data_IF_268478909459
#
_entry.id   IF_268478909459
#
_cell.length_a   1.000
_cell.length_b   1.000
_cell.length_c   1.000
_cell.angle_alpha   90.00
_cell.angle_beta   90.00
_cell.angle_gamma   90.00
#
_symmetry.space_group_name_H-M   'P 1'
#
loop_
_entity.id
_entity.type
_entity.pdbx_description
1 polymer ?
#
# COMPACT_ATOMS: atom_id res chain seq x y z
N UNK A 1 0.07 6.64 18.29
CA UNK A 1 0.20 5.60 17.32
C UNK A 1 1.74 4.75 16.68
N UNK A 2 1.21 3.46 16.08
CA UNK A 2 2.26 2.58 15.64
C UNK A 2 2.79 3.37 14.09
N UNK A 3 4.34 3.83 14.41
CA UNK A 3 4.73 4.48 13.21
C UNK A 3 4.81 2.90 11.88
N UNK A 4 4.19 3.28 10.94
CA UNK A 4 4.62 2.50 9.53
C UNK A 4 5.69 2.81 9.08
N UNK A 5 6.89 1.67 8.73
CA UNK A 5 8.04 2.04 7.80
C UNK A 5 7.87 1.67 6.80
N UNK A 6 7.79 3.06 5.95
CA UNK A 6 7.24 3.48 4.52
C UNK A 6 8.29 2.39 3.64
N UNK A 7 8.90 1.99 3.84
CA UNK A 7 10.16 1.13 3.21
C UNK A 7 9.29 -0.07 2.95
N UNK A 8 9.36 -1.02 4.10
CA UNK A 8 8.37 -2.32 4.29
C UNK A 8 7.38 -2.48 3.88
N UNK A 9 6.60 -1.52 4.64
CA UNK A 9 5.65 -1.12 3.48
C UNK A 9 5.25 -1.48 2.08
N UNK A 10 6.25 -0.09 1.38
CA UNK A 10 6.13 -0.14 0.03
C UNK A 10 6.29 -2.01 -0.15
N UNK A 11 7.49 -2.12 0.10
CA UNK A 11 7.83 -3.58 -0.41
C UNK A 11 7.32 -4.91 -0.07
N UNK A 12 6.18 -5.00 0.67
CA UNK A 12 5.13 -5.71 0.84
C UNK A 12 4.07 -5.45 0.16
N UNK A 13 3.39 -4.12 0.17
CA UNK A 13 2.85 -3.63 -1.51
C UNK A 13 2.78 -4.32 -2.29
N UNK A 14 4.09 -4.12 -2.88
CA UNK A 14 4.71 -4.95 -4.02
C UNK A 14 4.85 -6.38 -4.33
N UNK A 15 5.13 -6.83 -3.09
CA UNK A 15 4.87 -8.56 -3.02
C UNK A 15 3.15 -8.60 -3.37
N UNK A 16 2.82 -8.10 -2.11
CA UNK A 16 0.96 -8.47 -2.15
C UNK A 16 0.13 -8.11 -3.20
N UNK A 17 0.87 -7.19 -4.16
CA UNK A 17 -0.13 -6.70 -5.37
C UNK A 17 0.03 -7.78 -6.48
N UNK A 18 1.45 -8.23 -6.82
CA UNK A 18 2.12 -9.25 -7.56
C UNK A 18 0.62 -10.62 -7.07
N UNK A 19 0.83 -11.03 -5.78
CA UNK A 19 -0.18 -12.24 -5.28
C UNK A 19 -1.51 -12.26 -6.12
N UNK A 20 -2.08 -10.94 -5.16
CA UNK A 20 -3.32 -10.65 -5.87
C UNK A 20 -3.65 -10.30 -7.01
N UNK A 21 -2.79 -10.22 -7.92
CA UNK A 21 -2.80 -10.01 -8.83
C UNK A 21 -3.79 -8.48 -9.34
N UNK A 22 -3.24 -7.59 -8.36
CA UNK A 22 -4.19 -6.43 -8.66
C UNK A 22 -3.61 -5.64 -9.89
N UNK A 23 -5.02 -5.05 -10.28
CA UNK A 23 -4.32 -4.29 -11.51
C UNK A 23 -3.39 -2.77 -11.56
N UNK A 24 -3.30 -2.64 -12.73
CA UNK A 24 -2.21 -1.51 -12.63
C UNK A 24 -2.65 -0.37 -12.12
N UNK A 25 -4.21 0.08 -12.62
CA UNK A 25 -5.06 1.13 -12.00
C UNK A 25 -5.15 0.74 -10.54
N UNK A 26 -5.50 0.23 -10.10
CA UNK A 26 -5.72 -0.12 -8.56
C UNK A 26 -4.29 -0.27 -7.73
N UNK A 27 -3.11 -0.77 -8.68
CA UNK A 27 -1.71 -0.30 -7.78
C UNK A 27 -1.81 1.03 -7.87
N UNK A 28 -1.74 1.92 -9.16
CA UNK A 28 -1.84 2.92 -9.03
C UNK A 28 -2.23 3.91 -7.73
N UNK A 29 -3.34 3.81 -7.94
CA UNK A 29 -4.10 4.50 -6.90
C UNK A 29 -3.68 4.10 -4.97
N UNK A 30 -3.36 2.83 -5.16
CA UNK A 30 -2.59 2.41 -3.70
C UNK A 30 -0.99 3.55 -3.60
N UNK A 31 -0.80 3.06 -4.61
CA UNK A 31 0.94 4.10 -4.51
C UNK A 31 0.69 5.87 -4.66
N UNK A 32 -0.65 6.33 -5.33
CA UNK A 32 -1.03 7.67 -4.80
C UNK A 32 -1.36 8.21 -3.24
N UNK A 33 -2.44 7.26 -2.72
CA UNK A 33 -2.33 7.35 -1.58
C UNK A 33 -1.46 6.96 -0.56
N UNK A 34 -0.20 6.24 -0.93
CA UNK A 34 0.93 5.77 -0.32
C UNK A 34 1.50 7.30 0.00
N UNK A 35 1.84 7.80 -1.45
CA UNK A 35 2.46 9.22 -1.30
C UNK A 35 1.54 10.35 -0.56
N UNK A 36 0.40 10.61 -0.25
CA UNK A 36 -0.18 11.07 0.75
C UNK A 36 0.09 10.92 1.97
N UNK A 37 0.63 9.83 2.31
CA UNK A 37 0.77 9.55 3.86
C UNK A 37 2.43 9.82 3.94
N UNK A 38 3.44 9.85 3.12
CA UNK A 38 4.77 10.63 2.95
C UNK A 38 4.38 11.85 3.16
N UNK A 39 3.70 12.72 2.72
CA UNK A 39 3.80 13.65 2.31
C UNK A 39 3.70 14.24 3.72
N UNK A 40 2.01 13.80 4.41
CA UNK A 40 2.17 14.20 5.62
C UNK A 40 3.08 13.56 6.71
N UNK A 41 4.27 13.22 6.13
CA UNK A 41 5.06 12.59 7.60
C UNK A 41 4.46 11.26 8.26
N UNK A 42 3.31 11.07 7.85
CA UNK A 42 3.32 9.41 8.43
C UNK A 42 2.67 9.79 9.97
N UNK A 43 2.15 11.22 10.39
CA UNK A 43 1.67 11.94 11.05
C UNK A 43 0.57 11.39 11.75
N UNK A 44 -0.35 10.84 10.98
CA UNK A 44 -2.02 10.55 11.18
C UNK A 44 -2.28 8.98 11.03
N UNK A 45 -3.05 8.08 11.48
CA UNK A 45 -3.23 7.02 10.97
C UNK A 45 -4.52 7.41 10.02
N UNK A 46 -5.54 8.11 9.97
CA UNK A 46 -6.53 8.21 8.85
C UNK A 46 -6.06 9.50 8.25
N UNK A 47 -6.27 9.65 7.12
CA UNK A 47 -6.71 11.21 6.33
C UNK A 47 -7.09 11.06 5.76
N UNK A 48 -8.12 12.26 5.74
CA UNK A 48 -8.86 12.52 4.28
C UNK A 48 -8.31 12.86 2.82
N UNK A 49 -8.78 12.14 1.62
CA UNK A 49 -8.29 12.22 0.54
C UNK A 49 -9.79 12.70 -0.43
N UNK A 50 -9.63 13.44 -0.96
CA UNK A 50 -10.70 14.06 -1.86
C UNK A 50 -10.78 13.40 -3.17
N UNK A 51 -11.58 13.02 -3.27
CA UNK A 51 -11.76 11.86 -4.65
C UNK A 51 -11.47 12.89 -5.93
N UNK A 52 -11.32 14.32 -5.58
CA UNK A 52 -10.79 15.12 -6.72
C UNK A 52 -9.47 15.14 -6.97
N UNK A 53 -9.21 15.27 -5.90
CA UNK A 53 -7.23 14.82 -5.83
C UNK A 53 -6.90 13.93 -6.78
N UNK A 54 -7.77 12.36 -6.47
CA UNK A 54 -7.39 11.06 -6.93
C UNK A 54 -7.89 11.42 -8.07
N UNK A 55 -8.90 11.97 -8.53
CA UNK A 55 -9.29 11.99 -10.18
C UNK A 55 -8.28 12.36 -10.70
N UNK A 56 -7.42 13.72 -10.67
CA UNK A 56 -6.29 14.15 -10.88
C UNK A 56 -5.46 13.33 -10.92
N UNK A 57 -4.24 12.74 -9.77
CA UNK A 57 -3.91 12.28 -9.82
C UNK A 57 -3.41 11.17 -10.95
N UNK A 58 -4.89 10.43 -10.96
CA UNK A 58 -5.27 9.34 -11.74
C UNK A 58 -5.49 9.54 -13.44
N UNK A 59 -4.84 10.65 -13.64
CA UNK A 59 -5.19 11.14 -14.87
C UNK A 59 -6.53 11.12 -15.33
N UNK A 60 -7.72 11.62 -14.69
CA UNK A 60 -8.75 12.31 -15.13
C UNK A 60 -9.34 10.44 -15.54
N UNK A 61 -9.49 9.68 -14.61
CA UNK A 61 -10.23 8.91 -14.50
C UNK A 61 -11.51 8.92 -13.92
N UNK A 62 -13.00 8.56 -14.20
CA UNK A 62 -14.11 8.61 -13.58
C UNK A 62 -14.17 8.81 -11.91
N UNK A 63 -14.71 8.97 -11.25
CA UNK A 63 -15.13 8.73 -10.16
C UNK A 63 -15.79 7.36 -9.99
N UNK A 64 -16.15 6.74 -10.50
CA UNK A 64 -16.73 5.50 -10.92
C UNK A 64 -15.53 4.68 -11.12
N UNK A 65 -14.89 4.56 -11.67
CA UNK A 65 -13.63 3.85 -11.71
C UNK A 65 -12.59 4.14 -10.53
N UNK A 66 -12.34 5.02 -9.64
CA UNK A 66 -11.78 5.57 -8.59
C UNK A 66 -12.50 4.88 -7.38
N UNK A 67 -13.75 4.54 -7.30
CA UNK A 67 -14.59 4.22 -6.12
C UNK A 67 -14.63 2.67 -6.36
N UNK A 68 -14.71 2.37 -7.36
CA UNK A 68 -14.27 0.47 -7.63
C UNK A 68 -12.86 0.15 -7.13
N UNK A 69 -11.97 0.95 -8.02
CA UNK A 69 -10.71 0.47 -7.61
C UNK A 69 -10.57 0.41 -6.01
N UNK A 70 -11.04 1.87 -5.31
CA UNK A 70 -10.93 1.55 -3.76
C UNK A 70 -11.51 0.41 -2.84
N UNK A 71 -12.60 0.47 -3.95
CA UNK A 71 -13.44 -1.01 -3.42
C UNK A 71 -12.39 -2.21 -3.01
N UNK A 72 -11.39 -2.39 -4.20
CA UNK A 72 -10.58 -3.65 -4.30
C UNK A 72 -9.88 -3.52 -3.43
N UNK A 73 -9.30 -2.22 -3.42
CA UNK A 73 -8.37 -2.03 -2.63
C UNK A 73 -8.61 -2.42 -0.31
N UNK A 74 -9.96 -2.03 -0.60
CA UNK A 74 -10.16 -2.54 0.79
C UNK A 74 -11.06 -4.38 0.63
N UNK A 75 -11.37 -4.48 -0.34
CA UNK A 75 -11.48 -6.26 0.04
C UNK A 75 -10.02 -6.73 -0.09
N UNK A 76 -9.15 -6.41 -1.04
CA UNK A 76 -8.07 -7.39 -0.71
C UNK A 76 -7.45 -6.92 0.09
N UNK A 77 -7.88 -5.70 1.35
CA UNK A 77 -6.82 -5.57 2.95
C UNK A 77 -6.09 -4.88 2.57
N UNK A 78 -5.65 -3.96 1.78
CA UNK A 78 -4.61 -2.57 1.85
C UNK A 78 -4.88 -1.64 2.31
N UNK A 79 -6.28 -1.05 2.29
CA UNK A 79 -6.51 -0.01 3.56
C UNK A 79 -8.07 -0.39 4.13
N UNK A 80 -8.26 0.83 4.81
CA UNK A 80 -9.86 0.40 5.33
C UNK A 80 -9.85 2.10 5.13
N UNK A 81 -11.61 2.25 4.90
CA UNK A 81 -12.10 3.24 5.00
C UNK A 81 -13.36 3.59 5.67
N UNK A 82 -13.40 4.61 6.04
CA UNK A 82 -14.42 5.19 6.71
C UNK A 82 -14.76 6.61 6.48
N UNK A 83 -16.07 6.92 7.27
CA UNK A 83 -17.05 8.17 6.59
C UNK A 83 -16.73 9.06 8.42
N UNK A 84 -16.47 10.02 7.87
CA UNK A 84 -16.19 11.20 8.68
C UNK A 84 -16.61 12.59 8.44
N UNK A 85 -16.89 13.27 9.51
CA UNK A 85 -17.62 14.45 9.26
C UNK A 85 -16.33 15.30 9.02
N UNK A 86 -16.02 16.36 8.54
CA UNK A 86 -14.87 17.46 8.39
C UNK A 86 -15.95 19.01 7.74
N UNK A 87 -15.64 19.70 8.70
CA UNK A 87 -16.21 20.77 8.36
C UNK A 87 -17.69 21.17 8.30
N UNK A 88 -18.40 20.24 9.20
CA UNK A 88 -20.10 19.61 8.36
C UNK A 88 -20.47 18.95 7.78
N UNK A 89 -19.61 18.05 6.53
CA UNK A 89 -19.82 17.40 5.35
C UNK A 89 -19.23 15.82 5.80
N UNK A 90 -19.65 15.26 5.02
CA UNK A 90 -19.01 13.75 5.04
C UNK A 90 -18.00 13.77 4.48
N UNK A 91 -16.95 12.99 4.56
CA UNK A 91 -15.09 12.75 4.10
C UNK A 91 -15.34 11.55 4.37
N UNK A 92 -14.84 10.92 3.31
CA UNK A 92 -14.14 9.43 3.23
C UNK A 92 -12.47 9.90 3.90
N UNK A 93 -12.07 9.01 4.92
CA UNK A 93 -10.75 8.46 5.64
C UNK A 93 -10.31 7.20 5.03
N UNK A 94 -9.15 7.62 5.06
CA UNK A 94 -8.11 6.11 4.26
C UNK A 94 -7.38 6.04 5.22
N UNK A 95 -7.21 4.97 5.67
CA UNK A 95 -6.19 4.51 6.92
C UNK A 95 -5.29 3.10 5.85
N UNK A 96 -4.04 2.99 5.92
CA UNK A 96 -2.89 2.19 5.47
C UNK A 96 -3.08 1.00 6.11
N UNK A 97 -3.25 -0.46 5.70
CA UNK A 97 -3.19 -1.85 6.52
C UNK A 97 -2.03 -1.75 6.99
N UNK A 98 -1.21 -2.35 7.63
CA UNK A 98 0.25 -2.27 7.98
C UNK A 98 0.63 -3.96 7.13
N UNK A 99 1.15 -4.11 5.76
CA UNK A 99 1.37 -5.28 4.98
C UNK A 99 2.72 -5.86 5.56
N UNK A 100 3.33 -4.94 5.95
CA UNK A 100 5.16 -6.10 5.92
C UNK A 100 4.78 -6.43 7.36
N UNK A 101 3.92 -6.77 8.59
CA UNK A 101 4.22 -7.58 9.47
C UNK A 101 3.78 -8.96 9.18
N UNK A 102 2.63 -9.28 8.22
CA UNK A 102 2.58 -10.92 7.63
C UNK A 102 3.26 -10.87 6.53
N UNK A 103 4.13 -9.78 5.63
CA UNK A 103 5.15 -10.25 4.93
C UNK A 103 6.78 -10.86 5.93
N UNK A 104 6.82 -10.51 6.94
CA UNK A 104 7.70 -10.66 7.35
C UNK A 104 7.67 -11.94 8.15
N UNK A 105 6.49 -12.18 8.85
CA UNK A 105 5.74 -13.89 9.05
C UNK A 105 6.09 -14.43 8.25
N UNK A 106 5.94 -14.43 6.94
CA UNK A 106 5.88 -15.44 5.55
C UNK A 106 7.39 -15.59 5.56
N UNK A 107 8.68 -14.50 5.39
CA UNK A 107 9.29 -14.89 5.40
C UNK A 107 10.35 -15.81 6.71
N UNK A 108 10.13 -15.41 7.60
CA UNK A 108 10.16 -16.18 8.40
C UNK A 108 9.96 -17.64 8.66
N UNK A 109 8.83 -17.80 8.11
CA UNK A 109 8.52 -19.53 7.98
C UNK A 109 8.91 -19.96 6.97
N UNK A 110 9.62 -19.54 5.65
CA UNK A 110 10.03 -19.82 4.20
C UNK A 110 11.41 -19.75 4.68
N UNK A 111 12.24 -18.68 5.63
CA UNK A 111 13.30 -18.98 5.40
C UNK A 111 13.91 -19.58 6.95
N UNK A 112 14.62 -20.94 6.84
CA UNK A 112 14.76 -21.50 7.73
C UNK A 112 15.95 -20.47 9.16
N UNK A 113 17.01 -19.76 8.81
CA UNK A 113 17.49 -18.72 9.16
C UNK A 113 17.75 -17.42 8.36
N UNK A 114 17.97 -16.36 9.34
CA UNK A 114 18.11 -15.31 8.40
C UNK A 114 19.53 -15.27 7.79
N UNK A 115 20.36 -15.54 7.73
CA UNK A 115 21.55 -16.01 7.26
C UNK A 115 21.40 -17.11 5.78
N UNK A 116 20.60 -17.86 6.17
CA UNK A 116 20.64 -18.78 4.53
C UNK A 116 19.73 -17.04 3.69
N UNK A 117 18.04 -16.68 4.31
CA UNK A 117 17.36 -15.02 3.57
C UNK A 117 18.58 -14.27 2.91
N UNK A 118 19.48 -14.16 3.60
CA UNK A 118 20.73 -12.75 3.49
C UNK A 118 21.55 -13.63 2.31
N UNK A 119 22.02 -14.67 2.36
CA UNK A 119 22.84 -15.31 1.31
C UNK A 119 21.93 -15.72 -0.20
N UNK A 120 20.58 -15.56 0.34
CA UNK A 120 20.04 -15.94 -1.37
C UNK A 120 19.86 -14.16 -1.56
N UNK A 121 19.89 -13.64 -1.39
CA UNK A 121 19.52 -11.82 -1.81
C UNK A 121 20.60 -10.91 -1.39
N UNK A 122 22.02 -11.68 -1.30
CA UNK A 122 23.07 -10.88 -0.33
C UNK A 122 23.25 -9.53 -1.23
N UNK A 123 23.11 -9.50 -2.87
CA UNK A 123 23.41 -8.18 -3.44
C UNK A 123 22.04 -7.57 -4.07
N UNK A 124 21.35 -6.92 -2.50
CA UNK A 124 20.05 -6.39 -3.10
C UNK A 124 20.13 -5.11 -4.62
N UNK A 125 19.36 -5.54 -5.23
CA UNK A 125 19.47 -4.76 -6.63
C UNK A 125 20.65 -4.86 -7.76
N UNK A 126 21.18 -5.89 -7.33
CA UNK A 126 21.83 -6.51 -8.49
C UNK A 126 21.64 -8.07 -8.77
N UNK A 127 21.95 -8.62 -8.39
CA UNK A 127 21.03 -10.57 -8.84
C UNK A 127 19.83 -10.76 -8.74
N UNK A 128 19.51 -9.76 -7.33
CA UNK A 128 18.75 -10.93 -6.67
C UNK A 128 17.06 -10.26 -7.09
N UNK A 129 16.76 -9.17 -7.73
CA UNK A 129 15.78 -9.16 -9.45
C UNK A 129 15.98 -9.87 -10.35
N UNK A 130 16.83 -10.61 -10.79
CA UNK A 130 16.88 -11.14 -11.51
C UNK A 130 16.57 -12.91 -11.33
N UNK A 131 16.87 -13.05 -9.99
CA UNK A 131 16.63 -14.40 -9.98
C UNK A 131 15.02 -14.36 -8.69
N UNK A 132 15.02 -13.55 -8.62
CA UNK A 132 13.29 -13.02 -7.57
C UNK A 132 12.13 -13.65 -8.83
N UNK A 133 11.49 -15.09 -9.21
CA UNK A 133 10.78 -15.36 -9.62
C UNK A 133 10.09 -16.35 -9.06
#
# INVERSE_FOLDING_TARGET
MKKISYILQFNAFIDKRFDDELSPAASLLYMIIFSEFNRLHWRDEWIYISSRMLTLQMGNHSNSTISRNLKKLVEFGYIETRLSKRYGKTCTQIRLIPLYQEYYNTLAKECITSVEYIEQFPAWGTNSLLTRK
#
